data_IF_151750373729
#
_entry.id   IF_151750373729
#
_cell.length_a   1.000
_cell.length_b   1.000
_cell.length_c   1.000
_cell.angle_alpha   90.00
_cell.angle_beta   90.00
_cell.angle_gamma   90.00
#
_symmetry.space_group_name_H-M   'P 1'
#
loop_
_entity.id
_entity.type
_entity.pdbx_description
1 polymer ?
#
# COMPACT_ATOMS: atom_id res chain seq x y z
N UNK A 1 -3.35 2.15 56.75
CA UNK A 1 -2.78 2.93 55.96
C UNK A 1 -1.33 2.12 54.85
N UNK A 2 -1.54 1.81 53.84
CA UNK A 2 -0.39 1.44 52.86
C UNK A 2 -0.34 -0.08 52.37
N UNK A 3 -1.27 -0.87 52.09
CA UNK A 3 -1.06 -1.63 51.07
C UNK A 3 -2.33 -2.32 50.01
N UNK A 4 -3.43 -1.20 49.49
CA UNK A 4 -3.86 -1.40 48.16
C UNK A 4 -3.68 -0.17 46.84
N UNK A 5 -2.58 -0.14 47.10
CA UNK A 5 -1.95 0.49 45.96
C UNK A 5 -1.30 -0.09 44.54
N UNK A 6 -1.11 -1.13 44.82
CA UNK A 6 -0.02 -2.20 43.87
C UNK A 6 -1.12 -2.84 43.04
N UNK A 7 -1.97 -2.54 42.51
CA UNK A 7 -2.51 -3.58 41.28
C UNK A 7 -3.38 -3.02 40.18
N UNK A 8 -3.00 -1.52 39.93
CA UNK A 8 -3.70 -1.27 38.73
C UNK A 8 -2.64 -0.06 37.81
N UNK A 9 -1.58 -1.32 37.51
CA UNK A 9 -0.38 -0.66 36.53
C UNK A 9 -0.32 -2.18 35.52
N UNK A 10 -1.27 -2.90 35.55
CA UNK A 10 -1.10 -4.27 34.18
C UNK A 10 -2.20 -4.55 33.72
N UNK A 11 -2.51 -3.15 33.33
CA UNK A 11 -4.25 -3.43 32.44
C UNK A 11 -3.60 -2.85 30.98
N UNK A 12 -2.34 -1.99 30.88
CA UNK A 12 -2.39 -0.93 29.49
C UNK A 12 -1.57 -1.62 28.58
N UNK A 13 -1.15 -2.73 28.83
CA UNK A 13 -0.07 -3.81 27.57
C UNK A 13 -0.71 -4.36 26.69
N UNK A 14 -1.80 -4.82 26.76
CA UNK A 14 -3.01 -5.02 25.60
C UNK A 14 -3.00 -4.05 24.55
N UNK A 15 -2.58 -2.81 24.85
CA UNK A 15 -2.22 -1.92 23.16
C UNK A 15 -1.57 -2.27 22.41
N UNK A 16 -2.08 -3.02 21.82
CA UNK A 16 -1.01 -4.06 20.87
C UNK A 16 -0.98 -2.61 19.61
N UNK A 17 0.26 -2.37 19.03
CA UNK A 17 0.50 -1.60 18.11
C UNK A 17 -0.05 -2.41 16.57
N UNK A 18 -1.29 -1.65 16.61
CA UNK A 18 -1.20 -2.27 15.19
C UNK A 18 -0.72 -2.22 13.90
N UNK A 19 -1.12 -3.08 13.24
CA UNK A 19 0.11 -2.84 12.18
C UNK A 19 0.35 -1.74 11.81
N UNK A 20 1.70 -1.50 11.75
CA UNK A 20 2.13 -0.34 10.94
C UNK A 20 2.03 -0.18 9.69
N UNK A 21 1.24 1.34 8.88
CA UNK A 21 0.70 0.95 7.46
C UNK A 21 2.11 1.21 7.15
N UNK A 22 2.91 0.26 6.47
CA UNK A 22 3.90 0.55 6.01
C UNK A 22 4.02 1.60 4.85
N UNK A 23 4.58 2.05 4.33
CA UNK A 23 4.25 3.31 2.97
C UNK A 23 4.46 2.30 2.25
N UNK A 24 2.86 2.38 1.19
CA UNK A 24 2.93 0.97 -0.02
C UNK A 24 2.73 1.80 -1.28
N UNK A 25 2.90 1.41 -2.34
CA UNK A 25 3.66 2.05 -3.21
C UNK A 25 2.31 1.67 -4.48
N UNK A 26 1.76 2.82 -5.09
CA UNK A 26 0.93 2.75 -6.32
C UNK A 26 1.42 3.09 -7.61
N UNK A 27 0.52 2.71 -8.85
CA UNK A 27 1.36 3.11 -9.96
C UNK A 27 -0.01 3.23 -10.97
N UNK A 28 -0.03 4.36 -12.04
CA UNK A 28 -1.10 4.08 -12.99
C UNK A 28 0.14 3.95 -14.31
N UNK A 29 -0.19 3.41 -15.18
CA UNK A 29 0.16 2.89 -16.40
C UNK A 29 -0.79 3.70 -17.30
N UNK A 30 -1.01 4.46 -18.45
CA UNK A 30 -1.65 4.81 -20.07
C UNK A 30 -1.10 4.86 -20.57
N UNK A 31 -1.41 4.19 -21.90
CA UNK A 31 -1.92 4.49 -23.32
C UNK A 31 -2.22 5.89 -24.15
N UNK A 32 -0.97 6.93 -24.80
CA UNK A 32 -1.60 7.78 -25.37
C UNK A 32 -1.87 7.52 -26.09
N UNK A 33 -1.41 6.56 -26.90
CA UNK A 33 -2.66 6.37 -28.26
C UNK A 33 -4.00 6.19 -28.26
N UNK A 34 -4.34 5.13 -27.41
CA UNK A 34 -5.71 4.78 -27.12
C UNK A 34 -6.48 5.39 -25.87
N UNK A 35 -6.00 5.84 -25.27
CA UNK A 35 -6.14 5.99 -23.62
C UNK A 35 -6.62 5.12 -22.52
N UNK A 36 -6.03 3.75 -22.65
CA UNK A 36 -6.40 2.68 -21.90
C UNK A 36 -5.41 3.32 -20.75
N UNK A 37 -6.11 2.54 -19.80
CA UNK A 37 -5.15 2.93 -18.17
C UNK A 37 -5.04 1.70 -17.32
N UNK A 38 -3.86 1.72 -16.60
CA UNK A 38 -3.64 0.35 -16.13
C UNK A 38 -3.31 0.70 -14.77
N UNK A 39 -3.73 0.26 -13.31
CA UNK A 39 -3.56 0.70 -12.22
C UNK A 39 -2.94 -0.06 -11.10
N UNK A 40 -2.22 -0.10 -10.05
CA UNK A 40 -1.78 -0.71 -9.05
C UNK A 40 -2.00 0.00 -7.42
N UNK A 41 -2.38 -0.50 -6.43
CA UNK A 41 -2.00 -0.41 -5.19
C UNK A 41 -1.75 -1.36 -4.07
N UNK A 42 -1.24 -0.57 -2.66
CA UNK A 42 -0.64 -1.78 -1.86
C UNK A 42 0.43 -2.73 -2.33
N UNK A 43 1.57 -2.43 -3.13
CA UNK A 43 2.30 -3.10 -3.40
C UNK A 43 3.89 -2.72 -2.03
N UNK A 44 4.08 -3.53 -2.00
CA UNK A 44 5.90 -3.37 -0.96
C UNK A 44 6.90 -2.93 -1.69
N UNK A 45 6.98 -2.64 -3.20
CA UNK A 45 8.02 -1.88 -3.83
C UNK A 45 6.92 -1.13 -5.27
N UNK A 46 7.91 0.02 -5.36
CA UNK A 46 7.48 0.68 -6.30
C UNK A 46 7.49 -0.27 -7.82
N UNK A 47 8.28 -0.81 -8.08
CA UNK A 47 8.84 -1.62 -9.36
C UNK A 47 7.57 -3.21 -9.65
N UNK A 48 7.29 -3.32 -8.39
CA UNK A 48 6.14 -4.06 -8.67
C UNK A 48 4.88 -3.72 -8.56
N UNK A 49 4.19 -2.40 -8.18
CA UNK A 49 2.92 -2.01 -8.78
C UNK A 49 3.61 -1.56 -10.05
N UNK A 50 4.41 -0.84 -10.62
CA UNK A 50 4.77 -0.49 -11.84
C UNK A 50 4.64 -1.59 -12.98
N UNK A 51 4.89 -3.24 -12.29
CA UNK A 51 4.52 -3.87 -13.14
C UNK A 51 3.21 -4.48 -13.39
N UNK A 52 3.00 -4.22 -12.43
CA UNK A 52 1.12 -4.40 -12.22
C UNK A 52 0.30 -3.56 -12.77
N UNK A 53 0.75 -2.38 -12.83
CA UNK A 53 0.03 -1.10 -13.29
C UNK A 53 -0.10 -1.15 -14.91
N UNK A 54 1.24 -1.45 -15.58
CA UNK A 54 1.74 -1.89 -17.01
C UNK A 54 0.94 -3.22 -17.84
N UNK A 55 0.87 -3.89 -16.49
CA UNK A 55 -0.07 -5.45 -17.31
C UNK A 55 -1.20 -4.88 -17.28
N UNK A 56 -1.97 -4.70 -16.49
CA UNK A 56 -3.35 -4.33 -16.52
C UNK A 56 -3.70 -3.11 -17.88
N UNK A 57 -3.12 -2.38 -17.51
CA UNK A 57 -3.27 -1.56 -19.35
C UNK A 57 -2.69 -1.97 -20.64
N UNK A 58 -2.01 -2.69 -20.38
CA UNK A 58 -1.37 -3.83 -22.12
C UNK A 58 -2.66 -4.90 -22.11
N UNK A 59 -3.68 -4.81 -21.55
CA UNK A 59 -4.71 -5.82 -21.57
C UNK A 59 -5.66 -5.35 -22.41
N UNK A 60 -5.29 -3.54 -23.01
CA UNK A 60 -6.61 -2.74 -23.78
C UNK A 60 -5.41 -2.12 -24.56
N UNK A 61 -4.15 -2.24 -24.43
CA UNK A 61 -3.19 -1.53 -25.23
C UNK A 61 -1.99 -1.82 -25.16
N UNK A 62 -1.27 -1.41 -26.15
CA UNK A 62 0.46 -2.13 -26.44
C UNK A 62 1.50 -1.08 -26.40
N UNK A 63 0.55 0.23 -25.97
CA UNK A 63 1.80 1.43 -25.70
C UNK A 63 1.90 1.86 -24.73
N UNK A 64 1.64 1.35 -24.00
CA UNK A 64 1.34 2.12 -22.30
C UNK A 64 2.75 2.13 -21.42
N UNK A 65 3.06 3.09 -20.70
CA UNK A 65 3.83 3.67 -20.26
C UNK A 65 3.89 3.80 -18.70
N UNK A 66 4.85 4.00 -17.45
CA UNK A 66 4.32 4.72 -16.66
C UNK A 66 4.02 5.99 -16.56
N UNK A 67 3.14 6.27 -16.13
CA UNK A 67 2.60 8.06 -15.99
C UNK A 67 3.07 8.48 -14.51
N UNK A 68 2.78 7.66 -13.70
CA UNK A 68 3.16 7.74 -11.97
C UNK A 68 3.26 6.70 -11.15
N UNK A 69 3.70 6.91 -10.18
CA UNK A 69 4.18 5.65 -8.96
C UNK A 69 4.22 6.63 -7.70
#
# INVERSE_FOLDING_TARGET
MKRILASLAVLTSLAGAGPALADTYGAIAYSPSSGATGWSYAYDSRGGAETVARRNCDESANDCRIAIW
#
